data_IF_086375970506
#
_entry.id   IF_086375970506
#
_cell.length_a   1.000
_cell.length_b   1.000
_cell.length_c   1.000
_cell.angle_alpha   90.00
_cell.angle_beta   90.00
_cell.angle_gamma   90.00
#
_symmetry.space_group_name_H-M   'P 1'
#
loop_
_entity.id
_entity.type
_entity.pdbx_description
1 polymer ?
#
# COMPACT_ATOMS: atom_id res chain seq x y z
N UNK A 1 -73.57 19.33 -31.04
CA UNK A 1 -72.60 18.05 -30.49
C UNK A 1 -71.92 18.38 -29.57
N UNK A 2 -71.66 18.56 -28.60
CA UNK A 2 -71.15 19.04 -27.01
C UNK A 2 -69.88 18.01 -27.32
N UNK A 3 -68.39 18.72 -27.29
CA UNK A 3 -67.44 18.29 -27.73
C UNK A 3 -66.90 17.88 -26.13
N UNK A 4 -67.16 16.17 -25.66
CA UNK A 4 -66.85 15.80 -24.77
C UNK A 4 -65.56 15.94 -23.95
N UNK A 5 -65.59 17.06 -22.77
CA UNK A 5 -64.88 17.99 -21.82
C UNK A 5 -63.82 16.62 -21.42
N UNK A 6 -64.22 15.02 -21.38
CA UNK A 6 -63.36 14.30 -20.96
C UNK A 6 -62.06 14.04 -22.12
N UNK A 7 -62.44 14.03 -23.39
CA UNK A 7 -61.71 13.65 -24.19
C UNK A 7 -60.03 14.71 -24.43
N UNK A 8 -60.92 16.11 -23.89
CA UNK A 8 -59.56 17.30 -23.82
C UNK A 8 -58.72 16.95 -22.95
N UNK A 9 -58.92 16.93 -21.91
CA UNK A 9 -58.71 16.22 -20.64
C UNK A 9 -57.70 14.89 -20.41
N UNK A 10 -58.16 13.95 -21.63
CA UNK A 10 -57.19 12.69 -22.05
C UNK A 10 -56.78 12.92 -23.04
N UNK A 11 -56.75 14.02 -24.06
CA UNK A 11 -55.62 15.07 -24.96
C UNK A 11 -54.47 15.07 -24.20
N UNK A 12 -54.86 16.17 -23.32
CA UNK A 12 -53.84 16.92 -22.11
C UNK A 12 -52.51 15.65 -21.87
N UNK A 13 -52.92 14.80 -21.29
CA UNK A 13 -52.24 13.52 -20.58
C UNK A 13 -51.54 12.81 -21.47
N UNK A 14 -51.83 12.68 -22.58
CA UNK A 14 -50.73 12.16 -23.60
C UNK A 14 -49.62 12.93 -23.80
N UNK A 15 -48.90 12.36 -22.72
CA UNK A 15 -46.91 12.44 -22.98
C UNK A 15 -46.57 12.08 -24.44
N UNK A 16 -45.59 13.07 -24.84
CA UNK A 16 -45.30 13.15 -26.43
C UNK A 16 -44.71 11.53 -26.58
N UNK A 17 -45.19 10.58 -27.62
CA UNK A 17 -44.56 9.59 -27.77
C UNK A 17 -43.37 9.16 -27.47
N UNK A 18 -42.75 10.24 -28.16
CA UNK A 18 -41.59 10.73 -28.85
C UNK A 18 -40.10 10.92 -27.57
N UNK A 19 -40.23 10.85 -26.23
CA UNK A 19 -39.51 10.60 -25.14
C UNK A 19 -39.34 9.60 -24.65
N UNK A 20 -39.29 8.35 -25.83
CA UNK A 20 -39.25 7.11 -25.44
C UNK A 20 -37.67 6.99 -24.83
N UNK A 21 -37.02 7.83 -23.70
CA UNK A 21 -36.27 7.07 -22.86
C UNK A 21 -36.75 6.56 -21.55
N UNK A 22 -37.22 5.82 -20.76
CA UNK A 22 -37.90 5.62 -19.55
C UNK A 22 -36.79 6.52 -18.61
N UNK A 23 -37.01 7.34 -17.75
CA UNK A 23 -36.49 8.27 -16.37
C UNK A 23 -35.38 7.41 -16.02
N UNK A 24 -35.84 5.84 -15.96
CA UNK A 24 -34.90 5.37 -15.45
C UNK A 24 -33.92 4.54 -16.71
N UNK A 25 -34.15 4.82 -17.20
CA UNK A 25 -32.89 4.39 -18.84
C UNK A 25 -32.31 5.30 -18.96
N UNK A 26 -32.65 6.49 -18.76
CA UNK A 26 -31.77 7.54 -19.10
C UNK A 26 -30.83 8.00 -17.60
N UNK A 27 -31.60 7.48 -16.21
CA UNK A 27 -30.67 7.87 -14.92
C UNK A 27 -29.53 6.34 -14.77
N UNK A 28 -30.02 5.24 -15.41
CA UNK A 28 -28.81 3.94 -16.05
C UNK A 28 -28.14 4.52 -16.81
N UNK A 29 -28.09 4.31 -18.14
CA UNK A 29 -26.60 5.17 -18.99
C UNK A 29 -25.89 6.41 -18.37
N UNK A 30 -26.67 7.31 -17.38
CA UNK A 30 -25.75 8.37 -17.40
C UNK A 30 -24.76 7.66 -16.18
N UNK A 31 -25.35 7.12 -15.22
CA UNK A 31 -24.62 5.81 -14.54
C UNK A 31 -23.78 5.13 -14.70
N UNK A 32 -23.94 4.57 -15.88
CA UNK A 32 -23.04 3.66 -16.55
C UNK A 32 -21.81 4.83 -17.11
N UNK A 33 -22.07 5.77 -17.97
CA UNK A 33 -21.03 6.59 -18.64
C UNK A 33 -20.03 7.00 -17.46
N UNK A 34 -20.96 7.48 -15.94
CA UNK A 34 -19.91 8.27 -14.82
C UNK A 34 -19.08 7.26 -14.26
N UNK A 35 -19.21 5.92 -14.50
CA UNK A 35 -18.67 4.75 -13.78
C UNK A 35 -17.64 4.69 -15.06
N UNK A 36 -17.89 4.18 -15.75
CA UNK A 36 -16.67 4.13 -17.30
C UNK A 36 -15.31 4.82 -16.94
N UNK A 37 -16.07 6.44 -16.90
CA UNK A 37 -15.05 7.32 -16.97
C UNK A 37 -13.97 7.16 -15.99
N UNK A 38 -14.82 6.99 -14.52
CA UNK A 38 -14.25 6.86 -13.11
C UNK A 38 -13.15 5.33 -13.20
N UNK A 39 -13.24 4.81 -13.97
CA UNK A 39 -12.68 3.47 -14.31
C UNK A 39 -11.62 3.70 -15.04
N UNK A 40 -11.19 4.36 -16.20
CA UNK A 40 -10.53 5.02 -17.12
C UNK A 40 -9.48 5.82 -16.36
N UNK A 41 -10.26 6.77 -15.47
CA UNK A 41 -9.25 7.42 -14.66
C UNK A 41 -8.74 6.88 -13.63
N UNK A 42 -8.86 5.93 -13.02
CA UNK A 42 -8.42 5.43 -12.13
C UNK A 42 -7.46 4.03 -12.51
N UNK A 43 -7.56 3.67 -14.03
CA UNK A 43 -6.23 3.06 -14.85
C UNK A 43 -5.68 3.71 -14.96
N UNK A 44 -5.59 5.37 -15.47
CA UNK A 44 -4.71 5.93 -15.85
C UNK A 44 -4.00 6.50 -14.59
N UNK A 45 -4.60 7.00 -13.39
CA UNK A 45 -3.69 7.04 -12.13
C UNK A 45 -3.01 6.11 -11.30
N UNK A 46 -3.06 4.85 -11.75
CA UNK A 46 -2.40 3.71 -11.52
C UNK A 46 -1.49 3.48 -12.17
N UNK A 47 -1.49 3.67 -13.33
CA UNK A 47 -0.41 3.69 -14.48
C UNK A 47 0.77 4.54 -14.31
N UNK A 48 0.38 5.92 -14.29
CA UNK A 48 1.14 6.66 -14.03
C UNK A 48 2.01 6.88 -12.25
N UNK A 49 1.43 6.17 -11.41
CA UNK A 49 1.90 5.98 -9.93
C UNK A 49 2.98 4.79 -10.39
N UNK A 50 2.69 3.76 -11.01
CA UNK A 50 3.90 2.51 -11.69
C UNK A 50 4.60 3.01 -12.22
N UNK A 51 4.79 4.27 -13.26
CA UNK A 51 5.84 4.92 -13.67
C UNK A 51 6.61 5.32 -12.83
N UNK A 52 6.03 6.49 -12.50
CA UNK A 52 6.73 6.97 -10.69
C UNK A 52 7.67 5.95 -10.09
N UNK A 53 6.88 4.93 -9.64
CA UNK A 53 7.36 3.35 -9.05
C UNK A 53 8.49 3.03 -9.33
N UNK A 54 8.47 2.76 -10.96
CA UNK A 54 9.68 2.17 -11.54
C UNK A 54 11.13 3.67 -11.49
N UNK A 55 10.69 4.54 -11.63
CA UNK A 55 11.69 5.43 -12.07
C UNK A 55 12.22 5.77 -10.34
N UNK A 56 11.24 4.92 -9.07
CA UNK A 56 12.15 5.29 -7.58
C UNK A 56 12.93 4.23 -7.67
N UNK A 57 12.56 3.11 -8.06
CA UNK A 57 13.22 1.70 -7.98
C UNK A 57 14.45 1.79 -8.82
N UNK A 58 14.77 2.68 -9.53
CA UNK A 58 15.90 2.89 -10.44
C UNK A 58 16.88 3.66 -9.85
N UNK A 59 16.72 4.65 -8.84
CA UNK A 59 17.25 5.40 -8.57
C UNK A 59 17.66 5.02 -6.78
N UNK A 60 18.55 4.37 -7.29
CA UNK A 60 19.21 3.46 -5.86
C UNK A 60 20.53 4.16 -4.69
N UNK A 61 19.93 5.55 -5.03
CA UNK A 61 21.51 6.20 -4.03
C UNK A 61 20.58 6.63 -2.69
N UNK A 62 21.46 6.89 -1.64
CA UNK A 62 21.37 7.26 -0.04
C UNK A 62 20.60 8.14 -0.68
N UNK A 63 19.28 8.45 0.59
CA UNK A 63 18.48 9.15 0.95
C UNK A 63 17.60 9.30 0.11
N UNK A 64 17.20 8.26 -1.30
CA UNK A 64 16.19 7.96 -2.08
C UNK A 64 15.18 7.47 -1.60
N UNK A 65 13.83 7.43 -2.17
CA UNK A 65 12.70 6.56 -1.47
C UNK A 65 13.19 5.06 -1.15
N UNK A 66 13.98 4.32 -1.90
CA UNK A 66 13.84 2.88 -1.64
C UNK A 66 15.31 2.59 -0.59
N UNK A 67 15.81 3.72 -0.05
CA UNK A 67 17.16 3.80 0.43
C UNK A 67 16.37 3.33 2.51
N UNK A 68 17.13 2.24 2.95
CA UNK A 68 17.19 1.59 4.49
C UNK A 68 16.82 3.09 5.30
N UNK A 69 17.75 4.14 5.47
CA UNK A 69 17.32 5.20 5.82
C UNK A 69 15.99 5.54 5.87
N UNK A 70 15.32 5.99 4.28
CA UNK A 70 14.42 6.42 4.14
C UNK A 70 12.79 5.58 4.27
N UNK A 71 13.28 4.31 4.08
CA UNK A 71 11.95 3.14 4.48
C UNK A 71 12.03 2.91 5.57
N UNK A 72 13.35 2.80 6.91
CA UNK A 72 13.14 3.41 8.23
C UNK A 72 12.33 4.44 8.67
N UNK A 73 12.67 5.65 8.08
CA UNK A 73 12.01 6.56 9.03
C UNK A 73 10.43 6.47 8.48
N UNK A 74 10.23 6.38 7.77
CA UNK A 74 8.30 6.32 6.55
C UNK A 74 7.51 5.02 7.23
N UNK A 75 8.88 4.22 7.53
CA UNK A 75 7.61 3.30 8.15
C UNK A 75 8.69 2.14 9.34
N UNK A 76 8.19 3.20 10.22
CA UNK A 76 9.84 2.25 11.34
C UNK A 76 9.01 0.77 11.81
N UNK A 77 7.85 0.83 11.53
CA UNK A 77 7.77 -1.08 12.40
C UNK A 77 7.74 -1.73 11.10
N UNK A 78 7.40 -1.79 10.13
CA UNK A 78 8.18 -2.46 8.66
C UNK A 78 9.50 -2.77 8.59
N UNK A 79 10.00 -1.63 8.70
CA UNK A 79 11.31 -2.03 8.38
C UNK A 79 12.24 -2.62 9.72
N UNK A 80 11.55 -2.61 10.57
CA UNK A 80 12.02 -2.94 11.81
C UNK A 80 11.69 -4.49 11.39
N UNK A 81 10.54 -5.15 11.31
CA UNK A 81 9.86 -6.71 11.06
C UNK A 81 10.82 -7.09 9.76
N UNK A 82 10.85 -7.07 8.58
CA UNK A 82 11.91 -7.07 7.48
C UNK A 82 13.26 -7.14 7.74
N UNK A 83 13.78 -5.99 8.25
CA UNK A 83 15.05 -6.01 8.45
C UNK A 83 15.80 -5.47 9.67
N UNK A 84 15.32 -4.94 10.10
CA UNK A 84 15.93 -4.23 11.54
C UNK A 84 16.22 -4.93 12.53
N UNK A 85 15.19 -6.21 12.80
CA UNK A 85 15.19 -6.87 13.56
C UNK A 85 16.52 -7.83 13.30
N UNK A 86 16.96 -8.11 11.85
CA UNK A 86 17.58 -8.98 11.39
C UNK A 86 19.26 -8.30 11.26
N UNK A 87 19.81 -6.75 10.96
CA UNK A 87 21.00 -6.30 11.09
C UNK A 87 21.64 -6.52 12.70
N UNK A 88 20.72 -6.70 13.65
CA UNK A 88 21.16 -6.84 15.08
C UNK A 88 21.70 -8.21 15.20
N UNK A 89 21.24 -9.41 14.63
CA UNK A 89 22.14 -10.75 14.22
C UNK A 89 23.24 -10.80 14.26
N UNK A 90 23.80 -9.93 13.09
CA UNK A 90 25.14 -9.88 12.19
C UNK A 90 25.98 -8.94 13.42
N UNK A 91 25.78 -9.00 14.80
CA UNK A 91 26.18 -8.48 15.26
C UNK A 91 27.26 -8.71 15.87
N UNK A 92 28.39 -10.05 15.35
CA UNK A 92 29.62 -10.25 15.20
C UNK A 92 30.39 -9.26 14.59
N UNK A 93 30.28 -8.55 13.42
CA UNK A 93 31.23 -8.09 13.15
C UNK A 93 30.82 -6.40 13.56
N UNK A 94 29.68 -5.75 14.21
CA UNK A 94 29.44 -4.40 14.73
C UNK A 94 29.66 -3.85 15.92
N UNK A 95 30.02 -4.48 17.12
CA UNK A 95 30.43 -4.39 18.65
C UNK A 95 32.24 -4.51 18.61
N UNK A 96 32.88 -3.07 18.24
CA UNK A 96 33.61 -2.48 18.77
C UNK A 96 34.47 -1.23 18.07
N UNK A 97 33.87 -0.81 16.80
CA UNK A 97 34.04 0.24 16.21
C UNK A 97 33.27 1.70 15.58
N UNK A 98 33.57 2.46 16.70
CA UNK A 98 33.93 3.81 16.71
C UNK A 98 33.49 4.41 17.78
N UNK A 99 34.86 4.66 18.52
CA UNK A 99 35.06 5.66 19.77
C UNK A 99 35.23 6.75 19.05
N UNK A 100 34.93 7.37 18.39
CA UNK A 100 35.31 8.78 17.85
C UNK A 100 34.66 9.71 18.58
N UNK A 101 35.12 11.43 18.94
CA UNK A 101 34.54 11.93 20.16
C UNK A 101 33.27 12.30 19.93
N UNK A 102 32.42 12.07 19.93
CA UNK A 102 30.27 12.75 20.40
C UNK A 102 30.57 13.50 21.00
N UNK A 103 30.07 14.53 20.96
CA UNK A 103 30.07 15.12 21.86
C UNK A 103 28.95 15.07 22.47
N UNK A 104 28.92 15.24 23.68
CA UNK A 104 28.08 14.89 24.50
C UNK A 104 26.35 15.39 23.96
N UNK A 105 26.26 16.76 23.12
CA UNK A 105 25.12 17.01 22.74
C UNK A 105 25.20 16.17 21.34
N UNK A 106 25.72 15.74 20.17
CA UNK A 106 25.48 14.53 19.25
C UNK A 106 24.59 13.14 20.04
N UNK A 107 25.20 12.74 21.21
CA UNK A 107 24.59 11.44 21.69
C UNK A 107 23.42 11.91 22.40
N UNK A 108 23.08 12.88 22.80
CA UNK A 108 21.38 13.11 23.42
C UNK A 108 20.76 13.37 22.20
N UNK A 109 21.00 14.08 21.13
CA UNK A 109 20.10 14.17 19.87
C UNK A 109 19.68 12.57 19.28
N UNK A 110 21.32 12.14 19.56
CA UNK A 110 20.82 10.66 18.64
C UNK A 110 19.97 9.52 19.57
N UNK A 111 20.04 10.11 21.09
CA UNK A 111 19.40 9.30 21.75
C UNK A 111 17.84 9.18 21.58
N UNK A 112 17.54 10.71 21.36
CA UNK A 112 16.16 11.32 21.51
C UNK A 112 15.35 10.91 20.18
N UNK A 113 16.25 11.02 18.74
CA UNK A 113 16.22 10.44 17.77
C UNK A 113 15.52 8.65 17.46
N UNK A 114 16.21 7.84 18.64
CA UNK A 114 16.37 6.97 18.37
C UNK A 114 14.94 6.35 19.16
N UNK A 115 14.39 7.18 20.56
CA UNK A 115 13.59 7.14 21.04
C UNK A 115 12.22 7.21 20.19
N UNK A 116 12.65 8.38 19.61
CA UNK A 116 11.02 8.90 18.83
C UNK A 116 10.83 7.49 17.92
N UNK A 117 11.93 7.43 17.35
CA UNK A 117 11.89 6.57 15.87
C UNK A 117 11.17 5.06 16.57
N UNK A 118 11.40 4.84 17.87
CA UNK A 118 11.08 3.52 18.63
C UNK A 118 9.94 3.68 18.85
N UNK A 119 9.19 4.75 19.07
CA UNK A 119 7.96 5.50 20.17
C UNK A 119 7.01 5.02 18.74
N UNK A 120 7.58 5.58 17.55
CA UNK A 120 6.56 5.54 16.52
C UNK A 120 5.95 4.41 15.70
N UNK A 121 7.29 3.19 15.82
CA UNK A 121 7.38 1.45 15.47
C UNK A 121 6.40 1.08 16.34
N UNK A 122 6.21 1.46 17.99
CA UNK A 122 5.65 0.91 18.59
C UNK A 122 3.89 1.25 18.35
N UNK A 123 3.94 2.34 18.23
CA UNK A 123 2.14 3.37 17.32
C UNK A 123 2.11 2.49 16.21
N UNK A 124 2.90 2.10 15.16
CA UNK A 124 2.66 1.83 13.91
C UNK A 124 2.54 0.05 14.29
N UNK A 125 2.54 -0.42 15.10
CA UNK A 125 3.09 -1.76 15.51
C UNK A 125 1.59 -2.66 15.17
N UNK A 126 0.34 -1.47 16.15
CA UNK A 126 -1.02 -1.91 16.07
C UNK A 126 -1.93 -1.76 14.77
N UNK A 127 -1.12 -1.34 13.33
CA UNK A 127 -1.29 -1.40 12.40
C UNK A 127 -1.20 -2.48 11.62
N UNK A 128 -0.27 -3.09 11.92
CA UNK A 128 0.69 -4.43 10.96
C UNK A 128 0.74 -5.36 12.38
N UNK A 129 -0.36 -5.76 13.37
CA UNK A 129 -0.43 -6.72 14.11
C UNK A 129 -1.04 -8.09 13.70
N UNK A 130 -0.50 -8.00 12.10
CA UNK A 130 -0.70 -9.59 11.55
C UNK A 130 0.85 -10.20 11.61
N UNK A 131 1.54 -9.33 11.80
CA UNK A 131 3.20 -9.58 11.58
C UNK A 131 3.73 -9.70 13.42
N UNK A 132 3.75 -10.88 13.97
CA UNK A 132 5.00 -11.07 15.35
C UNK A 132 6.47 -11.22 14.98
N UNK A 133 7.01 -10.20 15.38
CA UNK A 133 8.80 -9.34 15.65
C UNK A 133 8.99 -11.38 16.38
N UNK A 134 10.61 -11.36 15.86
CA UNK A 134 11.12 -12.48 15.96
C UNK A 134 11.72 -12.23 17.44
N UNK A 135 11.98 -11.32 17.80
CA UNK A 135 12.07 -11.46 19.39
C UNK A 135 10.96 -11.42 20.48
N UNK A 136 9.62 -10.63 19.89
CA UNK A 136 8.59 -10.74 20.89
C UNK A 136 7.45 -12.86 20.89
N UNK A 137 8.14 -13.51 19.09
CA UNK A 137 7.89 -14.66 19.39
C UNK A 137 9.10 -15.72 20.84
N UNK A 138 10.29 -15.32 20.28
CA UNK A 138 11.39 -16.10 21.27
C UNK A 138 10.79 -15.39 22.99
N UNK A 139 10.27 -14.31 23.32
CA UNK A 139 10.24 -14.30 24.33
C UNK A 139 8.92 -14.73 25.03
N UNK A 140 7.66 -15.19 24.00
CA UNK A 140 6.30 -15.32 23.68
C UNK A 140 7.05 -17.26 24.13
N UNK A 141 7.37 -17.96 23.44
CA UNK A 141 8.22 -19.28 23.53
C UNK A 141 8.97 -19.41 24.87
N UNK A 142 9.69 -18.72 25.33
CA UNK A 142 10.33 -18.40 26.77
C UNK A 142 9.67 -18.49 27.99
N UNK A 143 8.57 -17.68 27.84
CA UNK A 143 7.16 -17.67 28.76
C UNK A 143 6.56 -18.88 28.33
N UNK A 144 5.88 -19.31 27.59
CA UNK A 144 5.20 -20.68 27.35
C UNK A 144 5.98 -21.81 28.14
N UNK A 145 7.32 -22.18 27.77
CA UNK A 145 8.13 -23.00 28.20
C UNK A 145 8.27 -23.10 29.94
N UNK A 146 8.07 -21.85 30.22
CA UNK A 146 8.48 -21.43 31.86
C UNK A 146 6.83 -21.61 32.35
N UNK A 147 5.59 -21.49 31.53
CA UNK A 147 4.50 -21.55 32.48
C UNK A 147 3.65 -22.86 32.04
N UNK A 148 4.10 -24.26 31.22
CA UNK A 148 3.86 -25.29 30.85
C UNK A 148 4.16 -26.60 31.48
N UNK A 149 4.59 -25.88 32.68
CA UNK A 149 5.00 -27.16 33.69
C UNK A 149 3.24 -27.72 34.67
N UNK A 150 2.69 -26.86 34.65
CA UNK A 150 1.03 -26.67 35.08
C UNK A 150 -0.69 -26.74 34.09
N UNK A 151 0.05 -26.92 33.14
CA UNK A 151 -1.46 -26.85 32.32
C UNK A 151 -1.15 -27.53 30.65
N UNK A 152 -1.97 -28.72 30.93
CA UNK A 152 -2.90 -29.73 29.48
C UNK A 152 -3.61 -28.70 29.00
N UNK A 153 -2.75 -28.15 27.68
CA UNK A 153 -4.00 -27.81 26.61
C UNK A 153 -3.55 -27.90 25.18
N UNK A 154 -4.12 -27.79 24.06
CA UNK A 154 -4.39 -28.59 23.16
C UNK A 154 -3.79 -27.66 21.97
N UNK A 155 -2.65 -28.22 21.39
CA UNK A 155 -2.24 -27.92 19.51
C UNK A 155 -3.28 -26.91 19.34
N UNK A 156 -2.66 -25.11 19.46
CA UNK A 156 -3.13 -24.24 18.28
C UNK A 156 -1.72 -24.24 17.21
N UNK A 157 -2.05 -25.78 16.32
CA UNK A 157 -0.51 -25.78 15.58
C UNK A 157 -1.22 -25.36 13.97
N UNK A 158 -2.05 -23.92 13.64
CA UNK A 158 -2.21 -24.04 12.61
C UNK A 158 -1.86 -22.01 12.16
N UNK A 159 -0.66 -21.53 12.57
CA UNK A 159 -0.41 -20.15 12.54
C UNK A 159 0.74 -20.35 12.02
N UNK A 160 1.71 -21.44 12.26
CA UNK A 160 3.31 -21.28 12.38
C UNK A 160 3.83 -21.32 10.38
N UNK A 161 2.81 -21.83 9.63
CA UNK A 161 2.95 -21.97 8.21
C UNK A 161 3.79 -20.84 7.12
N UNK A 162 3.14 -19.86 7.45
CA UNK A 162 3.89 -18.54 6.92
C UNK A 162 5.18 -17.89 7.44
N UNK A 163 5.38 -18.25 8.73
CA UNK A 163 6.72 -17.67 9.79
C UNK A 163 7.80 -18.31 9.15
N UNK A 164 7.29 -19.48 9.39
CA UNK A 164 8.94 -20.73 9.06
C UNK A 164 9.83 -20.12 7.84
N UNK A 165 9.11 -20.45 6.45
CA UNK A 165 9.53 -19.50 5.25
C UNK A 165 10.09 -17.92 5.56
N UNK A 166 9.95 -17.50 6.88
CA UNK A 166 10.34 -16.20 6.97
C UNK A 166 11.65 -15.96 7.47
N UNK A 167 12.16 -17.38 7.75
CA UNK A 167 13.28 -17.29 8.71
C UNK A 167 14.83 -17.66 8.17
N UNK A 168 14.37 -18.27 7.03
CA UNK A 168 15.32 -18.57 5.87
C UNK A 168 16.10 -17.79 4.85
N UNK A 169 15.25 -16.22 4.97
CA UNK A 169 15.42 -15.71 3.88
C UNK A 169 16.36 -14.58 4.17
N UNK A 170 17.70 -14.45 3.21
CA UNK A 170 18.70 -14.05 4.02
C UNK A 170 17.99 -12.40 4.04
N UNK A 171 19.51 -11.16 4.10
CA UNK A 171 18.76 -10.43 4.64
C UNK A 171 18.27 -9.06 3.17
N UNK A 172 19.42 -9.31 1.93
CA UNK A 172 18.61 -9.25 0.71
C UNK A 172 17.63 -9.42 0.45
N UNK A 173 17.23 -10.99 0.56
CA UNK A 173 15.38 -11.26 0.34
C UNK A 173 14.57 -10.61 0.91
N UNK A 174 14.78 -10.41 2.30
CA UNK A 174 14.31 -9.33 3.16
C UNK A 174 14.20 -8.05 3.02
N UNK A 175 15.00 -7.55 2.24
CA UNK A 175 15.13 -6.08 1.68
C UNK A 175 14.27 -6.23 0.56
N UNK A 176 14.24 -7.11 -0.26
CA UNK A 176 13.27 -7.25 -1.75
C UNK A 176 11.90 -7.29 -1.36
N UNK A 177 11.57 -8.32 -0.06
CA UNK A 177 10.62 -7.83 0.10
C UNK A 177 9.65 -6.98 0.92
N UNK A 178 10.41 -6.18 2.05
CA UNK A 178 10.00 -4.66 2.34
C UNK A 178 9.76 -3.83 1.25
N UNK A 179 10.36 -3.43 -0.06
CA UNK A 179 10.26 -2.79 -0.70
C UNK A 179 9.18 -3.11 -1.70
N UNK A 180 8.45 -4.53 -2.02
CA UNK A 180 7.53 -5.23 -2.49
C UNK A 180 5.99 -4.55 -1.44
N UNK A 181 6.40 -4.62 -0.28
CA UNK A 181 5.13 -3.94 0.40
C UNK A 181 5.32 -2.89 0.65
N UNK A 182 6.33 -1.52 0.39
CA UNK A 182 6.46 -0.52 -0.21
C UNK A 182 5.91 0.08 -1.46
N UNK A 183 6.39 -0.86 -2.32
CA UNK A 183 5.51 -0.52 -3.58
C UNK A 183 4.33 -0.86 -3.65
N UNK A 184 3.57 -1.54 -2.82
CA UNK A 184 2.25 -1.50 -3.27
C UNK A 184 1.40 -0.61 -2.44
N UNK A 185 2.25 -0.10 -1.06
CA UNK A 185 1.40 1.17 -0.45
C UNK A 185 1.86 2.26 -1.18
N UNK A 186 2.61 2.26 -2.01
CA UNK A 186 3.11 3.10 -3.06
C UNK A 186 1.79 3.79 -4.11
N UNK A 187 1.79 2.26 -4.96
CA UNK A 187 0.64 2.39 -5.61
C UNK A 187 -0.69 2.59 -4.84
N UNK A 188 -0.72 2.24 -3.74
CA UNK A 188 -2.57 2.78 -3.34
C UNK A 188 -2.00 3.87 -2.55
N UNK A 189 -1.58 4.68 -2.51
CA UNK A 189 -1.72 6.34 -2.22
C UNK A 189 -1.21 6.50 -0.77
N UNK A 190 -0.72 5.19 0.09
CA UNK A 190 -0.82 4.75 1.44
C UNK A 190 0.86 5.88 2.00
N UNK A 191 1.16 6.95 0.97
CA UNK A 191 2.40 7.49 1.53
C UNK A 191 2.14 9.01 0.90
N UNK A 192 1.23 9.48 1.56
CA UNK A 192 0.88 10.84 1.47
C UNK A 192 2.24 11.29 3.01
N UNK A 193 2.14 12.55 2.79
CA UNK A 193 3.14 12.51 4.06
C UNK A 193 4.61 12.65 3.40
N UNK A 194 5.10 11.87 2.74
CA UNK A 194 6.72 11.91 1.72
C UNK A 194 6.21 11.64 0.20
N UNK A 195 4.89 11.43 -0.12
CA UNK A 195 4.76 11.63 -1.69
C UNK A 195 3.74 12.49 -1.61
N UNK A 196 3.79 13.83 -3.17
CA UNK A 196 2.36 14.50 -3.10
C UNK A 196 1.94 13.92 -4.35
N UNK A 197 0.97 12.85 -4.18
CA UNK A 197 -0.19 11.98 -5.58
C UNK A 197 -1.17 12.57 -6.18
N UNK A 198 -1.07 14.41 -5.11
CA UNK A 198 -1.88 14.70 -6.53
C UNK A 198 -1.17 15.24 -7.70
N UNK A 199 0.37 15.51 -7.41
CA UNK A 199 1.51 15.86 -8.78
C UNK A 199 1.90 14.38 -9.41
N UNK A 200 1.73 13.62 -8.76
CA UNK A 200 2.23 12.47 -9.60
C UNK A 200 0.75 12.12 -10.26
N UNK A 201 -0.41 11.90 -10.20
CA UNK A 201 -1.29 12.02 -11.15
C UNK A 201 -2.03 12.49 -11.96
N UNK A 202 -1.29 13.47 -11.73
CA UNK A 202 -1.43 15.12 -12.57
C UNK A 202 -0.41 14.73 -13.77
N UNK A 203 -0.02 14.20 -13.48
CA UNK A 203 1.92 14.33 -14.35
C UNK A 203 1.26 13.63 -15.74
N UNK A 204 1.08 13.87 -16.77
CA UNK A 204 0.59 13.93 -18.45
C UNK A 204 2.31 12.58 -18.67
N UNK A 205 3.44 13.38 -18.16
CA UNK A 205 4.57 13.05 -19.08
C UNK A 205 4.67 11.62 -18.14
N UNK A 206 4.06 11.01 -17.20
CA UNK A 206 4.10 9.40 -17.05
C UNK A 206 3.13 8.84 -17.58
N UNK A 207 2.58 9.10 -18.51
CA UNK A 207 1.50 8.13 -19.32
C UNK A 207 2.74 7.30 -20.41
N UNK A 208 2.26 6.03 -20.38
CA UNK A 208 2.91 4.99 -21.28
C UNK A 208 2.53 4.98 -22.53
N UNK A 209 2.56 6.22 -23.63
CA UNK A 209 1.96 6.31 -24.70
C UNK A 209 1.75 5.11 -25.83
N UNK A 210 2.59 4.36 -25.22
CA UNK A 210 3.69 3.29 -26.45
C UNK A 210 2.96 1.97 -26.04
N UNK A 211 2.44 1.78 -24.22
CA UNK A 211 1.31 0.73 -23.99
C UNK A 211 0.22 1.15 -24.33
N UNK A 212 -0.06 2.26 -24.31
CA UNK A 212 -1.47 2.68 -24.77
C UNK A 212 -2.07 2.38 -26.04
N UNK A 213 -1.08 2.44 -26.91
CA UNK A 213 -1.51 2.21 -28.09
C UNK A 213 -1.13 0.66 -28.50
N UNK A 214 -0.60 0.04 -28.08
CA UNK A 214 -0.40 -1.74 -27.84
C UNK A 214 -1.43 -2.45 -27.67
N UNK A 215 -2.04 -1.82 -25.98
CA UNK A 215 -3.68 -2.16 -25.40
C UNK A 215 -4.66 -1.95 -26.45
N UNK A 216 -4.54 -0.48 -27.39
CA UNK A 216 -5.09 -0.01 -28.12
C UNK A 216 -5.52 -1.26 -29.70
N UNK A 217 -4.22 -1.61 -30.49
CA UNK A 217 -3.97 -2.65 -30.89
C UNK A 217 -4.25 -4.00 -30.99
N UNK A 218 -4.39 -4.70 -29.50
CA UNK A 218 -4.77 -5.78 -29.28
C UNK A 218 -5.84 -6.11 -28.46
N UNK A 219 -6.84 -4.89 -28.45
CA UNK A 219 -8.05 -4.78 -28.37
C UNK A 219 -8.75 -4.95 -29.65
N UNK A 220 -8.28 -4.60 -31.14
CA UNK A 220 -8.67 -4.02 -32.31
C UNK A 220 -8.56 -5.65 -32.90
N UNK A 221 -7.70 -6.58 -32.27
CA UNK A 221 -7.36 -7.78 -32.92
C UNK A 221 -8.37 -8.61 -32.50
N UNK A 222 -8.30 -8.77 -31.13
CA UNK A 222 -9.46 -9.74 -30.38
C UNK A 222 -11.02 -9.91 -30.47
N UNK A 223 -11.44 -8.59 -30.94
CA UNK A 223 -12.81 -8.38 -31.38
C UNK A 223 -13.39 -8.30 -33.15
N UNK A 224 -11.80 -8.81 -33.76
CA UNK A 224 -12.13 -9.67 -34.61
C UNK A 224 -12.24 -10.96 -35.12
#
# INVERSE_FOLDING_TARGET
MSEDSLDAYMASLHLPEDQSQSMAQARSEHNASRSSVQSERSVVVKNRRYRRLQQLLDDSEEGQYFSDSMMQQRSPALFHFYLGQYLGLDKSANSLEDNGEQTLSSFLMDTCQRKEMEIRRTAEQDTWSKFTAVDEKQERDRLDKLYEEDSTQEEEEEEESEEEDMAEFSIQERRQLLIEIMSSRFLDGKDNEYVNYAEVDADERLDDLDAIQRDAEDRYFEGG
#
